data_IF_096800036770
#
_entry.id   IF_096800036770
#
_cell.length_a   1.000
_cell.length_b   1.000
_cell.length_c   1.000
_cell.angle_alpha   90.00
_cell.angle_beta   90.00
_cell.angle_gamma   90.00
#
_symmetry.space_group_name_H-M   'P 1'
#
loop_
_entity.id
_entity.type
_entity.pdbx_description
1 polymer ?
#
# COMPACT_ATOMS: atom_id res chain seq x y z
N UNK A 1 6.68 15.37 16.62
CA UNK A 1 6.01 14.67 15.29
C UNK A 1 6.13 12.74 15.52
N UNK A 2 5.14 12.62 14.89
CA UNK A 2 4.63 11.30 14.60
C UNK A 2 5.65 10.85 13.85
N UNK A 3 5.91 9.30 14.01
CA UNK A 3 7.27 8.68 12.85
C UNK A 3 6.25 8.09 11.44
N UNK A 4 4.89 8.34 11.12
CA UNK A 4 4.11 8.77 10.18
C UNK A 4 4.52 9.62 9.38
N UNK A 5 4.13 10.82 10.28
CA UNK A 5 4.56 12.40 9.29
C UNK A 5 5.73 12.39 9.22
N UNK A 6 6.77 11.46 10.09
CA UNK A 6 8.22 11.90 9.31
C UNK A 6 8.80 11.06 8.41
N UNK A 7 7.95 10.05 8.09
CA UNK A 7 8.24 9.33 6.95
C UNK A 7 8.00 9.77 5.66
N UNK A 8 6.42 10.68 5.54
CA UNK A 8 6.15 11.10 4.94
C UNK A 8 6.49 12.62 4.02
N UNK A 9 7.41 13.09 5.26
CA UNK A 9 7.93 14.37 5.30
C UNK A 9 9.14 13.70 4.53
N UNK A 10 9.83 12.98 4.76
CA UNK A 10 11.12 12.63 4.34
C UNK A 10 10.82 11.81 2.65
N UNK A 11 9.64 11.01 2.49
CA UNK A 11 9.46 10.58 1.19
C UNK A 11 9.33 12.43 0.11
N UNK A 12 8.71 13.06 0.88
CA UNK A 12 8.63 14.40 -0.28
C UNK A 12 10.04 15.13 -0.14
N UNK A 13 10.82 15.14 0.32
CA UNK A 13 12.45 15.37 0.26
C UNK A 13 13.25 14.12 -0.72
N UNK A 14 12.69 13.07 -1.09
CA UNK A 14 13.13 12.08 -2.07
C UNK A 14 14.15 11.11 -0.70
N UNK A 15 13.83 11.54 0.58
CA UNK A 15 14.88 10.12 1.06
C UNK A 15 13.96 8.83 1.49
N UNK A 16 14.68 8.21 1.13
CA UNK A 16 14.04 6.61 1.20
C UNK A 16 14.54 5.97 2.23
N UNK A 17 13.76 5.15 2.72
CA UNK A 17 13.74 4.43 4.28
C UNK A 17 13.40 3.17 4.00
N UNK A 18 14.75 2.04 4.40
CA UNK A 18 14.22 0.50 4.38
C UNK A 18 14.65 -0.32 5.33
N UNK A 19 13.51 -1.06 6.14
CA UNK A 19 14.00 -1.71 7.01
C UNK A 19 14.94 -2.84 6.90
N UNK A 20 15.60 -3.11 7.44
CA UNK A 20 16.50 -4.62 7.42
C UNK A 20 16.81 -5.01 8.96
N UNK A 21 15.43 -5.47 9.32
CA UNK A 21 15.40 -6.32 10.65
C UNK A 21 15.58 -4.80 11.77
N UNK A 22 16.36 -5.17 12.36
CA UNK A 22 16.79 -3.84 13.32
C UNK A 22 17.62 -3.00 12.87
N UNK A 23 17.84 -2.92 11.56
CA UNK A 23 18.56 -1.75 10.94
C UNK A 23 17.65 -0.70 10.15
N UNK A 24 17.95 0.34 9.97
CA UNK A 24 17.39 0.96 9.00
C UNK A 24 18.03 1.46 7.99
N UNK A 25 17.69 1.67 6.81
CA UNK A 25 19.00 1.94 5.57
C UNK A 25 18.10 3.26 5.40
N UNK A 26 18.77 4.09 5.04
CA UNK A 26 18.70 5.42 4.10
C UNK A 26 19.21 5.75 3.38
N UNK A 27 18.82 5.96 2.39
CA UNK A 27 18.78 6.06 0.50
C UNK A 27 18.54 8.07 0.60
N UNK A 28 19.33 8.48 0.65
CA UNK A 28 19.28 10.01 0.37
C UNK A 28 19.90 10.95 -0.45
N UNK A 29 19.47 11.81 -1.10
CA UNK A 29 20.22 12.69 -1.88
C UNK A 29 21.72 13.60 -1.17
N UNK A 30 22.26 13.78 -2.22
CA UNK A 30 23.37 14.36 -1.74
C UNK A 30 23.35 15.92 -0.48
N UNK A 31 24.02 15.77 0.50
CA UNK A 31 23.37 17.44 1.34
C UNK A 31 22.19 16.89 2.55
N UNK A 32 21.16 16.00 1.91
CA UNK A 32 20.02 16.03 3.14
C UNK A 32 20.57 15.19 3.93
N UNK A 33 21.61 14.42 4.43
CA UNK A 33 22.08 13.42 5.28
C UNK A 33 22.63 14.42 6.28
N UNK A 34 21.94 15.89 6.83
CA UNK A 34 22.68 16.17 8.06
C UNK A 34 22.20 15.71 9.37
N UNK A 35 23.05 16.66 10.37
CA UNK A 35 22.92 15.65 11.83
C UNK A 35 21.56 15.83 12.61
N UNK A 36 20.98 16.91 12.06
CA UNK A 36 19.49 16.82 12.90
C UNK A 36 18.60 15.88 12.29
N UNK A 37 18.70 15.32 10.63
CA UNK A 37 18.07 14.54 10.12
C UNK A 37 18.80 13.10 10.79
N UNK A 38 20.04 13.07 11.77
CA UNK A 38 20.44 11.72 12.25
C UNK A 38 19.82 11.54 13.26
N UNK A 39 19.79 12.51 14.55
CA UNK A 39 19.20 12.78 15.50
C UNK A 39 17.58 12.21 15.69
N UNK A 40 16.99 13.08 14.68
CA UNK A 40 15.34 12.75 14.63
C UNK A 40 14.89 11.21 14.28
N UNK A 41 15.90 10.57 13.25
CA UNK A 41 15.90 9.73 12.74
C UNK A 41 16.08 8.16 13.90
N UNK A 42 17.05 8.69 14.78
CA UNK A 42 17.69 7.52 15.90
C UNK A 42 16.41 7.74 17.14
N UNK A 43 15.62 9.16 17.05
CA UNK A 43 14.82 8.50 17.78
C UNK A 43 13.90 7.82 17.36
N UNK A 44 13.02 8.04 16.38
CA UNK A 44 12.06 7.62 15.84
C UNK A 44 12.47 6.29 15.38
N UNK A 45 13.72 5.56 15.60
CA UNK A 45 14.04 4.31 14.60
C UNK A 45 13.64 3.02 14.36
N UNK A 46 12.97 2.86 15.90
CA UNK A 46 11.90 1.68 16.42
C UNK A 46 10.56 1.74 15.84
N UNK A 47 10.19 2.93 15.64
CA UNK A 47 8.79 3.50 15.25
C UNK A 47 8.56 2.78 13.88
N UNK A 48 9.58 4.12 12.89
CA UNK A 48 10.03 3.71 11.62
C UNK A 48 10.27 2.62 11.37
N UNK A 49 10.85 1.19 11.87
CA UNK A 49 10.87 0.34 11.28
C UNK A 49 9.81 -0.96 11.46
N UNK A 50 8.99 -0.21 12.66
CA UNK A 50 7.87 -1.32 12.72
C UNK A 50 6.54 -0.86 11.76
N UNK A 51 6.81 0.45 11.49
CA UNK A 51 6.16 0.80 10.13
C UNK A 51 6.04 0.43 8.94
N UNK A 52 7.42 0.56 8.75
CA UNK A 52 7.74 0.13 7.16
C UNK A 52 7.64 -1.59 6.94
N UNK A 53 8.01 -2.08 8.21
CA UNK A 53 7.60 -3.92 8.17
C UNK A 53 6.02 -4.00 8.20
N UNK A 54 5.12 -3.14 8.59
CA UNK A 54 3.63 -3.17 8.14
C UNK A 54 3.61 -3.06 7.18
N UNK A 55 3.88 -2.14 6.59
CA UNK A 55 3.82 -1.36 5.34
C UNK A 55 4.29 -2.38 4.31
N UNK A 56 5.22 -3.47 3.98
CA UNK A 56 5.88 -4.23 3.44
C UNK A 56 4.73 -5.62 3.13
N UNK A 57 4.31 -5.70 4.85
CA UNK A 57 3.62 -7.26 4.79
C UNK A 57 2.05 -6.80 4.63
N UNK A 58 1.65 -5.80 4.42
CA UNK A 58 0.27 -5.14 3.89
C UNK A 58 0.22 -5.44 2.08
N UNK A 59 1.69 -5.10 1.75
CA UNK A 59 1.94 -5.31 0.13
C UNK A 59 2.17 -6.78 -0.29
N UNK A 60 2.53 -7.21 0.52
CA UNK A 60 3.23 -9.01 0.41
C UNK A 60 1.64 -9.65 0.35
N UNK A 61 0.98 -9.20 0.71
CA UNK A 61 -0.42 -9.47 1.40
C UNK A 61 -1.35 -9.60 0.35
N UNK A 62 -0.75 -8.23 -0.45
CA UNK A 62 -2.06 -7.48 -1.41
C UNK A 62 -1.95 -8.40 -2.53
N UNK A 63 -0.31 -8.52 -2.91
CA UNK A 63 0.44 -9.10 -3.95
C UNK A 63 -0.05 -10.40 -4.05
N UNK A 64 -0.06 -11.58 -3.11
CA UNK A 64 -0.40 -12.69 -2.67
C UNK A 64 -2.40 -12.86 -3.27
N UNK A 65 -2.95 -11.58 -2.91
CA UNK A 65 -4.44 -11.79 -2.96
C UNK A 65 -4.38 -11.68 -4.45
N UNK A 66 -3.49 -11.12 -5.32
CA UNK A 66 -3.40 -10.29 -6.53
C UNK A 66 -5.08 -9.72 -6.91
N UNK A 67 -4.92 -9.19 -8.66
CA UNK A 67 -6.40 -8.64 -8.79
C UNK A 67 -7.32 -9.30 -8.40
N UNK A 68 -8.27 -8.79 -7.72
CA UNK A 68 -9.82 -9.53 -7.41
C UNK A 68 -10.48 -8.26 -8.14
N UNK A 69 -12.00 -8.81 -8.61
CA UNK A 69 -12.94 -7.96 -8.95
C UNK A 69 -14.01 -8.14 -8.68
N UNK A 70 -14.53 -7.41 -7.95
CA UNK A 70 -16.22 -7.46 -7.54
C UNK A 70 -17.08 -6.86 -7.69
N UNK A 71 -18.32 -7.03 -6.87
CA UNK A 71 -19.23 -6.14 -7.24
C UNK A 71 -19.20 -5.25 -5.48
N UNK A 72 -19.42 -3.80 -6.15
CA UNK A 72 -19.60 -2.96 -4.86
C UNK A 72 -20.66 -3.34 -4.04
N UNK A 73 -20.52 -2.49 -3.03
CA UNK A 73 -21.74 -2.32 -2.41
C UNK A 73 -23.08 -1.55 -3.05
N UNK A 74 -21.99 -0.37 -3.63
CA UNK A 74 -23.13 0.72 -4.24
C UNK A 74 -23.43 0.60 -5.47
N UNK A 75 -24.67 0.19 -5.68
CA UNK A 75 -25.06 -0.24 -7.46
C UNK A 75 -24.27 0.76 -8.45
N UNK A 76 -23.92 -0.34 -9.50
CA UNK A 76 -23.30 0.26 -10.37
C UNK A 76 -22.19 0.74 -10.78
N UNK A 77 -21.43 0.28 -9.54
CA UNK A 77 -20.21 0.20 -9.58
C UNK A 77 -19.18 -1.42 -9.06
N UNK A 78 -18.01 -1.39 -9.62
CA UNK A 78 -17.28 -2.80 -9.45
C UNK A 78 -15.95 -1.98 -8.37
N UNK A 79 -15.75 -2.88 -7.40
CA UNK A 79 -14.75 -3.14 -6.27
C UNK A 79 -13.55 -3.65 -7.01
N UNK A 80 -12.01 -3.23 -7.32
CA UNK A 80 -11.30 -3.67 -7.80
C UNK A 80 -10.36 -3.34 -6.44
N UNK A 81 -9.57 -4.62 -5.90
CA UNK A 81 -8.27 -5.16 -5.51
C UNK A 81 -7.51 -4.43 -6.58
N UNK A 82 -6.34 -3.63 -5.81
CA UNK A 82 -4.91 -3.38 -6.44
C UNK A 82 -3.85 -3.88 -5.57
N UNK A 83 -3.30 -4.94 -6.06
CA UNK A 83 -2.15 -5.81 -6.04
C UNK A 83 -1.21 -5.02 -5.49
N UNK A 84 -0.81 -3.67 -5.96
CA UNK A 84 0.37 -3.36 -6.00
C UNK A 84 0.46 -1.91 -4.52
N UNK A 85 -0.86 -1.71 -4.25
CA UNK A 85 -1.46 -0.85 -3.17
C UNK A 85 -1.63 -1.45 -2.12
N UNK A 86 -2.32 -2.69 -2.22
CA UNK A 86 -3.75 -3.20 -1.40
C UNK A 86 -4.65 -2.33 -1.39
N UNK A 87 -5.19 -1.21 -2.07
CA UNK A 87 -6.08 -0.33 -1.74
C UNK A 87 -7.14 -1.34 -2.99
N UNK A 88 -8.66 -0.78 -2.56
CA UNK A 88 -9.75 -1.23 -2.85
C UNK A 88 -10.10 -0.16 -3.73
N UNK A 89 -10.10 0.04 -5.38
CA UNK A 89 -10.86 1.05 -5.84
C UNK A 89 -12.79 0.80 -6.76
N UNK A 90 -13.26 1.74 -6.20
CA UNK A 90 -14.42 1.52 -6.25
C UNK A 90 -14.80 2.44 -8.24
N UNK A 91 -15.33 1.44 -9.12
CA UNK A 91 -15.27 2.53 -10.11
C UNK A 91 -16.65 1.91 -10.81
N UNK A 92 -17.51 3.18 -11.66
CA UNK A 92 -18.48 2.92 -12.73
C UNK A 92 -17.98 1.61 -13.49
N UNK A 93 -19.20 0.86 -13.43
CA UNK A 93 -19.57 -0.10 -14.88
C UNK A 93 -19.48 0.25 -16.06
N UNK A 94 -20.06 2.01 -16.25
CA UNK A 94 -20.31 2.11 -17.03
C UNK A 94 -18.67 2.96 -17.97
N UNK A 95 -18.00 2.87 -17.35
CA UNK A 95 -16.56 3.18 -17.79
C UNK A 95 -15.53 2.01 -17.30
N UNK A 96 -16.30 0.72 -17.17
CA UNK A 96 -15.54 -0.17 -17.45
C UNK A 96 -15.28 -1.05 -18.74
N UNK A 97 -13.82 -2.01 -18.95
CA UNK A 97 -14.06 -2.41 -20.31
C UNK A 97 -14.82 -3.74 -19.40
N UNK A 98 -15.47 -4.72 -21.01
CA UNK A 98 -15.70 -5.51 -20.40
C UNK A 98 -15.30 -7.00 -20.03
N UNK A 99 -14.13 -7.07 -19.93
CA UNK A 99 -13.58 -8.15 -19.10
C UNK A 99 -13.74 -8.25 -17.47
N UNK A 100 -13.62 -6.72 -16.90
CA UNK A 100 -13.65 -6.57 -15.48
C UNK A 100 -15.00 -6.74 -14.97
N UNK A 101 -16.00 -6.58 -15.97
CA UNK A 101 -17.78 -7.08 -15.90
C UNK A 101 -17.65 -8.72 -16.02
N UNK A 102 -17.12 -9.27 -16.71
CA UNK A 102 -16.84 -10.67 -16.85
C UNK A 102 -16.36 -11.56 -15.32
N UNK A 103 -15.04 -10.84 -14.93
CA UNK A 103 -14.36 -11.32 -13.75
C UNK A 103 -15.64 -11.09 -12.49
N UNK A 104 -15.94 -10.10 -12.48
CA UNK A 104 -16.87 -9.41 -11.35
C UNK A 104 -18.41 -10.48 -11.01
N UNK A 105 -18.66 -10.87 -12.75
CA UNK A 105 -20.20 -11.72 -12.37
C UNK A 105 -19.09 -12.80 -12.54
N UNK A 106 -18.37 -13.70 -12.75
CA UNK A 106 -17.36 -14.62 -12.52
C UNK A 106 -17.00 -15.25 -10.93
N UNK A 107 -16.78 -13.70 -10.51
CA UNK A 107 -16.58 -13.93 -8.89
C UNK A 107 -17.81 -14.27 -8.06
N UNK A 108 -19.06 -13.45 -8.55
CA UNK A 108 -20.07 -14.09 -7.94
C UNK A 108 -20.46 -15.05 -8.13
N UNK A 109 -20.52 -15.77 -8.80
CA UNK A 109 -20.60 -17.37 -9.59
C UNK A 109 -19.74 -17.87 -8.26
N UNK A 110 -18.83 -18.30 -7.95
CA UNK A 110 -18.26 -18.53 -7.02
C UNK A 110 -18.48 -18.49 -5.38
N UNK A 111 -18.39 -17.77 -5.17
CA UNK A 111 -19.33 -17.16 -3.90
C UNK A 111 -20.46 -18.03 -3.70
N UNK A 112 -21.42 -18.24 -4.65
CA UNK A 112 -23.06 -18.82 -4.57
C UNK A 112 -22.61 -20.02 -4.39
N UNK A 113 -22.05 -20.80 -5.10
CA UNK A 113 -21.31 -22.38 -5.53
C UNK A 113 -20.42 -23.09 -4.22
N UNK A 114 -19.90 -21.49 -3.18
CA UNK A 114 -19.28 -22.03 -1.72
C UNK A 114 -20.18 -21.68 -0.86
N UNK A 115 -21.00 -21.56 -1.02
CA UNK A 115 -22.59 -21.06 0.45
C UNK A 115 -23.62 -22.22 0.45
#
# INVERSE_FOLDING_TARGET
MSARALLEELRTRDVRLEASGLTLRVDAPAGAATDELRAVLREHKRALIRHLERERRRLEEADRRGLVIRWAREPGYVALHDPTTGEWHEVAVSGCPPWVLEDAKAYRRRERSEA
#
